data_IF_262964426700
#
_entry.id   IF_262964426700
#
_cell.length_a   1.000
_cell.length_b   1.000
_cell.length_c   1.000
_cell.angle_alpha   90.00
_cell.angle_beta   90.00
_cell.angle_gamma   90.00
#
_symmetry.space_group_name_H-M   'P 1'
#
loop_
_entity.id
_entity.type
_entity.pdbx_description
1 polymer ?
#
# COMPACT_ATOMS: atom_id res chain seq x y z
N UNK A 1 12.02 -17.39 -16.46
CA UNK A 1 10.97 -16.97 -15.92
C UNK A 1 11.78 -16.86 -14.59
N UNK A 2 12.87 -15.82 -14.61
CA UNK A 2 12.86 -15.51 -12.97
C UNK A 2 12.30 -14.55 -12.54
N UNK A 3 11.23 -15.39 -11.34
CA UNK A 3 9.99 -14.44 -11.06
C UNK A 3 11.32 -14.23 -9.60
N UNK A 4 12.46 -12.81 -9.93
CA UNK A 4 12.22 -12.48 -8.47
C UNK A 4 11.60 -11.50 -7.91
N UNK A 5 10.45 -12.01 -6.94
CA UNK A 5 9.71 -11.25 -6.07
C UNK A 5 10.27 -9.31 -5.66
N UNK A 6 9.42 -8.55 -6.29
CA UNK A 6 10.44 -7.15 -5.93
C UNK A 6 10.56 -7.37 -4.53
N UNK A 7 11.71 -6.86 -3.84
CA UNK A 7 11.49 -7.24 -2.54
C UNK A 7 10.39 -6.21 -1.24
N UNK A 8 10.25 -5.01 -2.10
CA UNK A 8 9.49 -3.99 -1.44
C UNK A 8 8.13 -5.00 -1.56
N UNK A 9 7.54 -5.42 -2.43
CA UNK A 9 6.22 -6.25 -2.39
C UNK A 9 6.55 -7.38 -1.61
N UNK A 10 7.67 -8.32 -1.59
CA UNK A 10 7.61 -8.88 -0.54
C UNK A 10 7.62 -7.86 0.81
N UNK A 11 8.14 -7.42 1.22
CA UNK A 11 8.15 -6.92 2.99
C UNK A 11 6.83 -6.45 3.25
N UNK A 12 5.86 -5.81 2.25
CA UNK A 12 4.44 -5.04 1.73
C UNK A 12 3.53 -6.61 2.25
N UNK A 13 3.49 -7.78 1.25
CA UNK A 13 2.61 -9.02 1.42
C UNK A 13 2.75 -9.49 2.94
N UNK A 14 4.91 -10.11 3.19
CA UNK A 14 4.87 -10.62 4.50
C UNK A 14 3.87 -10.21 5.98
N UNK A 15 4.23 -8.38 5.85
CA UNK A 15 3.97 -7.59 6.66
C UNK A 15 2.30 -7.90 6.85
N UNK A 16 1.55 -7.64 5.94
CA UNK A 16 0.29 -7.44 5.35
C UNK A 16 -0.42 -8.58 6.01
N UNK A 17 0.27 -9.88 5.75
CA UNK A 17 -0.16 -11.20 6.02
C UNK A 17 -0.46 -10.99 7.52
N UNK A 18 0.62 -10.53 8.23
CA UNK A 18 1.04 -11.03 9.43
C UNK A 18 -0.19 -9.87 10.84
N UNK A 19 -0.43 -8.79 10.11
CA UNK A 19 -0.98 -7.93 10.38
C UNK A 19 -2.77 -7.69 10.05
N UNK A 20 -3.05 -8.36 9.32
CA UNK A 20 -4.14 -8.42 9.23
C UNK A 20 -4.81 -10.53 9.86
N UNK A 21 -3.55 -10.80 10.63
CA UNK A 21 -3.77 -11.84 11.70
C UNK A 21 -3.85 -11.29 12.68
N UNK A 22 -3.81 -9.91 13.07
CA UNK A 22 -3.80 -9.51 14.15
C UNK A 22 -2.55 -9.49 15.17
N UNK A 23 -1.38 -10.15 14.33
CA UNK A 23 -0.67 -10.36 14.94
C UNK A 23 0.53 -9.35 14.26
N UNK A 24 1.87 -9.34 15.22
CA UNK A 24 2.74 -8.40 14.90
C UNK A 24 4.38 -9.85 15.90
N UNK A 25 5.48 -9.36 15.09
CA UNK A 25 6.75 -9.72 15.45
C UNK A 25 7.49 -8.40 15.14
N UNK A 26 9.01 -9.16 15.56
CA UNK A 26 10.27 -8.11 15.05
C UNK A 26 10.65 -7.78 13.96
N UNK A 27 9.84 -8.78 12.69
CA UNK A 27 10.31 -8.13 11.61
C UNK A 27 9.39 -7.17 10.79
N UNK A 28 8.44 -6.89 11.13
CA UNK A 28 7.41 -6.13 10.50
C UNK A 28 7.84 -4.61 10.20
N UNK A 29 8.16 -4.05 11.62
CA UNK A 29 8.61 -2.48 11.56
C UNK A 29 9.35 -2.26 10.77
N UNK A 30 10.65 -3.43 10.64
CA UNK A 30 11.64 -2.94 10.07
C UNK A 30 11.74 -3.42 8.51
N UNK A 31 10.97 -4.21 8.25
CA UNK A 31 10.57 -4.46 6.80
C UNK A 31 10.04 -3.95 6.05
N UNK A 32 8.43 -2.89 6.63
CA UNK A 32 7.90 -1.74 6.29
C UNK A 32 8.98 -0.27 6.40
N UNK A 33 10.53 -0.28 6.88
CA UNK A 33 11.11 0.98 7.02
C UNK A 33 11.87 0.76 6.20
N UNK A 34 12.20 -0.79 5.55
CA UNK A 34 13.47 -0.94 4.20
C UNK A 34 12.67 -0.92 3.14
N UNK A 35 11.43 -1.14 2.94
CA UNK A 35 10.30 -0.82 2.07
C UNK A 35 10.35 1.02 1.23
N UNK A 36 10.34 1.31 2.46
CA UNK A 36 10.04 3.16 2.56
C UNK A 36 12.00 3.71 2.00
N UNK A 37 12.86 2.58 2.67
CA UNK A 37 13.96 3.45 2.54
C UNK A 37 14.36 3.35 0.66
N UNK A 38 13.79 2.02 0.17
CA UNK A 38 13.93 1.72 -1.54
C UNK A 38 12.59 2.03 -2.21
N UNK A 39 12.11 2.78 -1.58
CA UNK A 39 10.86 3.75 -2.76
C UNK A 39 11.52 4.17 -3.83
N UNK A 40 12.73 4.83 -4.05
CA UNK A 40 13.35 5.27 -5.12
C UNK A 40 13.55 4.66 -6.36
N UNK A 41 13.72 3.23 -5.92
CA UNK A 41 13.56 2.38 -6.89
C UNK A 41 12.41 2.03 -7.90
N UNK A 42 11.17 2.42 -7.97
CA UNK A 42 10.06 2.37 -7.94
C UNK A 42 9.94 3.71 -9.27
N UNK A 43 9.79 3.28 -10.47
CA UNK A 43 10.19 4.04 -11.38
C UNK A 43 8.78 5.15 -11.71
N UNK A 44 7.51 4.99 -11.19
CA UNK A 44 6.29 5.58 -11.07
C UNK A 44 6.57 6.52 -9.93
N UNK A 45 6.15 7.85 -10.26
CA UNK A 45 6.22 8.65 -9.57
C UNK A 45 4.54 8.48 -8.18
N UNK A 46 3.63 8.42 -9.09
CA UNK A 46 2.04 8.41 -7.89
C UNK A 46 2.58 7.25 -7.32
N UNK A 47 3.11 6.34 -7.54
CA UNK A 47 3.16 4.60 -6.83
C UNK A 47 3.93 5.18 -5.47
N UNK A 48 5.07 5.62 -5.76
CA UNK A 48 6.06 6.24 -4.78
C UNK A 48 5.65 7.25 -3.75
N UNK A 49 4.86 8.20 -4.24
CA UNK A 49 4.14 8.92 -3.39
C UNK A 49 2.77 8.45 -2.64
N UNK A 50 2.19 7.71 -3.02
CA UNK A 50 1.43 6.45 -2.58
C UNK A 50 1.74 5.83 -1.47
N UNK A 51 2.58 4.82 -1.33
CA UNK A 51 3.87 4.46 -0.83
C UNK A 51 4.23 5.22 0.38
N UNK A 52 5.11 5.92 0.02
CA UNK A 52 5.64 6.31 1.26
C UNK A 52 4.44 7.35 2.10
N UNK A 53 3.80 7.49 1.77
CA UNK A 53 2.10 8.22 2.38
C UNK A 53 1.77 6.89 3.39
N UNK A 54 1.62 5.85 2.40
CA UNK A 54 0.41 4.91 3.28
C UNK A 54 1.47 3.89 4.27
N UNK A 55 2.58 3.66 4.11
CA UNK A 55 3.83 3.29 4.67
C UNK A 55 4.01 3.93 5.96
N UNK A 56 4.27 5.61 6.03
CA UNK A 56 4.05 5.92 6.97
C UNK A 56 3.09 6.05 8.20
N UNK A 57 1.57 5.71 7.61
CA UNK A 57 0.42 5.89 8.34
C UNK A 57 0.12 4.51 9.03
N UNK A 58 1.03 3.36 8.60
CA UNK A 58 1.20 2.21 8.98
C UNK A 58 1.69 1.99 9.82
N UNK A 59 2.90 2.55 10.14
CA UNK A 59 4.16 2.20 10.80
C UNK A 59 3.68 3.05 11.88
N UNK A 60 3.03 4.60 12.09
CA UNK A 60 2.25 5.12 13.08
C UNK A 60 0.96 3.89 13.82
N UNK A 61 0.57 3.64 12.95
CA UNK A 61 -0.74 2.45 13.48
C UNK A 61 -0.04 1.43 14.42
N UNK A 62 1.17 0.83 13.77
CA UNK A 62 1.71 -0.29 14.43
C UNK A 62 2.25 0.12 15.97
N UNK A 63 2.67 1.51 16.02
CA UNK A 63 3.25 2.24 17.22
C UNK A 63 1.85 2.10 18.40
N UNK A 64 0.58 2.38 17.60
CA UNK A 64 -0.42 2.58 18.51
C UNK A 64 -1.33 1.45 18.58
N UNK A 65 -0.90 0.08 18.35
CA UNK A 65 -1.33 -0.98 18.15
C UNK A 65 -2.33 -1.64 17.48
N UNK A 66 -3.07 -0.82 16.48
CA UNK A 66 -3.77 -0.89 15.61
C UNK A 66 -3.52 -1.58 14.43
N UNK A 67 -3.65 -3.22 14.64
CA UNK A 67 -2.49 -4.00 13.70
C UNK A 67 -3.85 -4.12 12.77
N UNK A 68 -5.03 -4.04 13.36
CA UNK A 68 -6.12 -4.54 12.10
C UNK A 68 -6.04 -3.25 10.90
N UNK A 69 -6.00 -2.24 11.36
CA UNK A 69 -6.11 -0.70 10.17
C UNK A 69 -5.01 -1.15 9.65
N UNK A 70 -3.71 -0.73 10.15
CA UNK A 70 -2.07 -1.08 9.48
C UNK A 70 -2.23 -2.27 8.20
N UNK A 71 -2.37 -3.17 8.71
CA UNK A 71 -3.02 -4.76 8.04
C UNK A 71 -3.78 -4.50 6.55
N UNK A 72 -5.23 -3.71 6.99
CA UNK A 72 -5.91 -3.06 5.36
C UNK A 72 -5.56 -1.97 4.35
N UNK A 73 -4.59 -1.70 4.98
CA UNK A 73 -4.20 -0.25 4.71
C UNK A 73 -2.56 -1.10 3.68
N UNK A 74 -2.51 -2.13 4.26
CA UNK A 74 -1.43 -2.72 3.30
C UNK A 74 -2.02 -3.45 2.17
N UNK A 75 -3.12 -4.07 2.63
CA UNK A 75 -4.14 -4.19 1.54
C UNK A 75 -4.61 -3.80 0.21
N UNK A 76 -4.82 -2.79 0.77
CA UNK A 76 -4.90 -1.11 -0.25
C UNK A 76 -4.27 -1.46 -1.32
N UNK A 77 -2.52 -1.49 -0.52
CA UNK A 77 -1.50 -0.43 -1.43
C UNK A 77 -0.77 -1.94 -2.37
N UNK A 78 -1.09 -3.56 -1.68
CA UNK A 78 -0.15 -4.38 -2.38
C UNK A 78 0.54 -4.88 -3.74
N UNK A 79 -0.86 -4.05 -4.90
CA UNK A 79 -1.34 -4.25 -6.10
C UNK A 79 -1.06 -3.24 -6.88
N UNK A 80 -0.57 -2.50 -6.45
CA UNK A 80 0.24 -1.11 -7.03
C UNK A 80 1.64 -1.55 -8.24
N UNK A 81 1.11 -0.38 -9.59
CA UNK A 81 2.85 -0.95 -10.07
C UNK A 81 3.65 -0.64 -9.62
N UNK A 82 4.76 -1.64 -9.90
CA UNK A 82 6.23 -0.85 -9.30
C UNK A 82 6.98 -0.90 -10.42
N UNK A 83 6.82 -1.21 -11.48
CA UNK A 83 7.39 -1.12 -12.48
C UNK A 83 6.43 -0.63 -14.05
N UNK A 84 7.15 0.07 -14.90
CA UNK A 84 6.37 0.55 -16.50
C UNK A 84 5.54 -0.47 -16.57
N UNK A 85 6.06 -1.75 -16.81
CA UNK A 85 5.21 -2.80 -17.60
C UNK A 85 4.30 -3.19 -17.18
N UNK A 86 4.34 -3.25 -15.70
CA UNK A 86 2.40 -3.51 -14.68
C UNK A 86 2.30 -1.96 -14.67
N UNK A 87 2.74 -0.73 -14.54
CA UNK A 87 1.62 0.39 -14.70
C UNK A 87 1.28 -0.39 -16.06
N UNK A 88 1.71 -0.20 -17.34
CA UNK A 88 0.47 -0.12 -18.56
C UNK A 88 -0.25 -1.14 -18.83
N UNK A 89 -0.37 -2.17 -17.47
CA UNK A 89 -1.34 -3.50 -17.31
C UNK A 89 -2.08 -3.03 -16.40
N UNK A 90 -1.63 -2.19 -15.69
CA UNK A 90 -2.58 -2.01 -14.71
C UNK A 90 -4.31 -1.66 -14.90
N UNK A 91 -4.99 -2.44 -13.96
CA UNK A 91 -6.76 -2.11 -14.34
C UNK A 91 -6.55 -0.87 -13.36
N UNK A 92 -6.57 0.49 -13.69
CA UNK A 92 -7.08 1.42 -12.58
C UNK A 92 -8.81 1.54 -12.36
N UNK A 93 -9.18 1.31 -13.30
CA UNK A 93 -10.80 1.18 -13.27
C UNK A 93 -11.23 0.13 -11.94
N UNK A 94 -10.44 -1.07 -12.04
CA UNK A 94 -11.27 -1.98 -10.97
C UNK A 94 -10.06 -2.03 -9.82
N UNK A 95 -8.91 -1.19 -9.77
CA UNK A 95 -8.57 -0.80 -8.52
C UNK A 95 -9.52 0.35 -7.88
N UNK A 96 -9.93 1.08 -8.55
CA UNK A 96 -11.05 2.44 -7.98
C UNK A 96 -12.65 1.28 -7.35
N UNK A 97 -13.25 0.90 -8.61
CA UNK A 97 -14.28 0.46 -8.41
C UNK A 97 -14.45 -0.76 -6.82
N UNK A 98 -13.16 -1.68 -7.39
CA UNK A 98 -13.23 -3.10 -6.31
C UNK A 98 -12.63 -2.74 -5.06
N UNK A 99 -11.14 -2.68 -5.27
CA UNK A 99 -10.17 -2.49 -4.26
C UNK A 99 -10.06 -1.14 -3.36
N UNK A 100 -10.16 -0.28 -3.84
CA UNK A 100 -10.53 0.94 -2.88
C UNK A 100 -12.00 0.96 -2.38
N UNK A 101 -13.31 0.61 -3.19
CA UNK A 101 -14.62 0.44 -2.86
C UNK A 101 -14.40 -0.59 -1.55
N UNK A 102 -13.75 -1.90 -1.60
CA UNK A 102 -13.65 -2.66 -0.53
C UNK A 102 -13.24 -2.19 0.42
N UNK A 103 -12.03 -1.13 0.15
CA UNK A 103 -11.53 -0.51 1.62
C UNK A 103 -12.13 -0.01 2.24
N UNK A 104 -13.14 1.55 1.41
CA UNK A 104 -14.17 1.94 2.21
C UNK A 104 -15.14 1.38 2.44
N UNK A 105 -15.49 0.19 2.25
CA UNK A 105 -16.74 -0.62 3.09
C UNK A 105 -16.23 -0.73 4.74
N UNK A 106 -14.84 -0.58 4.99
CA UNK A 106 -14.11 -0.91 6.29
C UNK A 106 -13.75 0.26 6.93
N UNK A 107 -14.00 1.73 5.92
CA UNK A 107 -13.69 2.48 6.77
C UNK A 107 -13.72 3.04 8.32
N UNK A 108 -14.65 2.64 8.95
CA UNK A 108 -14.85 3.16 10.16
C UNK A 108 -13.74 2.33 11.34
N UNK A 109 -13.34 0.75 10.40
CA UNK A 109 -12.18 0.20 11.90
C UNK A 109 -10.62 0.25 10.70
N UNK A 110 -10.77 1.84 9.91
CA UNK A 110 -9.56 1.96 9.54
C UNK A 110 -9.44 3.54 9.74
N UNK A 111 -7.88 3.93 10.59
CA UNK A 111 -7.63 4.58 10.85
C UNK A 111 -7.07 5.38 9.79
N UNK A 112 -7.53 6.80 9.26
CA UNK A 112 -7.02 7.62 8.76
C UNK A 112 -7.44 7.25 6.96
N UNK A 113 -8.54 6.37 7.26
CA UNK A 113 -9.23 6.50 5.61
C UNK A 113 -9.58 7.01 4.77
N UNK A 114 -10.16 8.10 5.36
CA UNK A 114 -10.58 8.95 4.01
C UNK A 114 -9.73 9.60 4.05
N UNK A 115 -8.44 10.19 4.58
CA UNK A 115 -7.47 10.55 4.44
C UNK A 115 -6.31 9.58 2.87
N UNK A 116 -6.33 8.70 3.40
CA UNK A 116 -5.71 7.76 2.30
C UNK A 116 -6.48 7.60 1.27
N UNK A 117 -7.76 7.65 0.72
CA UNK A 117 -8.21 7.42 0.07
C UNK A 117 -8.28 9.02 -0.87
N UNK A 118 -8.37 9.84 -0.14
CA UNK A 118 -8.22 11.27 -0.80
C UNK A 118 -6.34 11.43 -1.37
N UNK A 119 -6.15 11.19 -0.38
CA UNK A 119 -4.42 11.05 -1.34
C UNK A 119 -4.45 10.56 -2.27
N UNK A 120 -4.51 8.92 -2.55
CA UNK A 120 -4.72 7.77 -3.41
C UNK A 120 -5.69 8.93 -4.80
N UNK A 121 -6.46 8.91 -4.63
CA UNK A 121 -7.33 9.56 -5.83
C UNK A 121 -6.47 10.82 -6.22
N UNK A 122 -6.24 12.20 -5.10
CA UNK A 122 -5.37 12.72 -5.96
C UNK A 122 -3.95 12.78 -6.21
N UNK A 123 -3.53 11.62 -6.16
CA UNK A 123 -2.23 10.90 -6.78
C UNK A 123 -2.51 10.16 -8.24
N UNK A 124 -3.30 9.85 -8.32
CA UNK A 124 -3.93 8.94 -9.54
C UNK A 124 -4.88 9.48 -10.35
N UNK A 125 -6.12 10.71 -9.82
CA UNK A 125 -6.44 12.16 -10.65
C UNK A 125 -5.44 11.82 -11.98
N UNK A 126 -4.35 12.09 -12.17
CA UNK A 126 -3.72 13.02 -13.08
C UNK A 126 -3.71 12.05 -14.40
N UNK A 127 -3.65 10.75 -13.76
CA UNK A 127 -3.99 9.19 -15.03
C UNK A 127 -5.05 9.91 -16.02
N UNK A 128 -6.44 10.11 -15.38
CA UNK A 128 -7.77 10.15 -16.16
C UNK A 128 -8.04 11.04 -17.00
N UNK A 129 -7.41 12.10 -16.92
CA UNK A 129 -7.43 14.05 -17.67
C UNK A 129 -6.53 14.02 -18.28
N UNK A 130 -5.51 13.30 -18.65
CA UNK A 130 -4.21 13.15 -19.75
C UNK A 130 -4.74 12.17 -20.76
#
# INVERSE_FOLDING_TARGET
MNSNINPILANIIGSRNILLNRRINEYVAPSLQDAIDNLSSIPIESTRRIFDFCLREVLSQIRSSDLYSAGMILNLIHNLPLDKEKEASWDIDYFLSIELSSFLENFEMIISARKIVLFICGELYPKYIN
#
